data_IF_569646510451
#
_entry.id   IF_569646510451
#
_cell.length_a   1.000
_cell.length_b   1.000
_cell.length_c   1.000
_cell.angle_alpha   90.00
_cell.angle_beta   90.00
_cell.angle_gamma   90.00
#
_symmetry.space_group_name_H-M   'P 1'
#
loop_
_entity.id
_entity.type
_entity.pdbx_description
1 polymer ?
#
# COMPACT_ATOMS: atom_id res chain seq x y z
N UNK A 1 -32.46 21.96 37.46
CA UNK A 1 -31.60 21.90 37.98
C UNK A 1 -30.95 20.66 37.48
N UNK A 2 -29.73 20.61 36.40
CA UNK A 2 -28.68 21.37 35.64
C UNK A 2 -28.79 21.19 34.27
N UNK A 3 -29.06 22.05 33.49
CA UNK A 3 -28.60 22.05 31.70
C UNK A 3 -26.76 22.40 32.09
N UNK A 4 -27.08 21.54 31.24
CA UNK A 4 -24.86 21.97 30.72
C UNK A 4 -25.23 21.55 29.94
N UNK A 5 -25.52 22.44 28.48
CA UNK A 5 -24.53 23.00 28.12
C UNK A 5 -22.92 22.46 26.92
N UNK A 6 -23.22 22.07 26.03
CA UNK A 6 -22.89 22.99 24.77
C UNK A 6 -22.15 23.57 24.53
N UNK A 7 -20.58 23.13 24.98
CA UNK A 7 -19.49 23.22 24.59
C UNK A 7 -19.28 23.25 22.86
N UNK A 8 -20.32 23.60 22.05
CA UNK A 8 -19.88 23.49 20.73
C UNK A 8 -18.68 23.98 20.37
N UNK A 9 -17.73 23.82 19.92
CA UNK A 9 -16.53 23.49 19.11
C UNK A 9 -16.78 24.41 18.13
N UNK A 10 -16.78 25.62 18.15
CA UNK A 10 -16.58 26.89 17.06
C UNK A 10 -15.06 26.88 17.32
N UNK A 11 -14.37 25.93 15.91
CA UNK A 11 -13.06 26.08 15.78
C UNK A 11 -13.40 26.79 14.87
N UNK A 12 -12.94 28.32 14.78
CA UNK A 12 -12.74 29.46 14.03
C UNK A 12 -12.69 29.21 12.49
N UNK A 13 -13.41 29.51 11.43
CA UNK A 13 -12.93 28.72 10.31
C UNK A 13 -11.83 29.84 10.06
N UNK A 14 -11.08 28.60 9.69
CA UNK A 14 -9.40 29.10 9.02
C UNK A 14 -9.27 29.60 7.75
N UNK A 15 -9.66 30.86 7.72
CA UNK A 15 -9.60 31.52 6.23
C UNK A 15 -8.58 30.97 5.98
N UNK A 16 -8.24 30.13 4.55
CA UNK A 16 -7.52 29.65 3.80
C UNK A 16 -7.77 30.48 2.55
N UNK A 17 -7.06 32.07 2.17
CA UNK A 17 -7.29 32.11 0.93
C UNK A 17 -7.93 31.14 -0.18
N UNK A 18 -8.38 31.46 -0.70
CA UNK A 18 -9.47 30.81 -1.37
C UNK A 18 -9.94 30.78 -2.92
N UNK A 19 -9.22 31.04 -3.98
CA UNK A 19 -9.80 31.16 -5.25
C UNK A 19 -10.83 30.65 -5.75
N UNK A 20 -11.78 30.95 -6.09
CA UNK A 20 -13.13 30.32 -6.68
C UNK A 20 -14.32 29.71 -5.92
N UNK A 21 -14.52 29.80 -4.80
CA UNK A 21 -15.66 30.05 -3.65
C UNK A 21 -15.72 28.16 -2.78
N UNK A 22 -16.44 27.70 -2.81
CA UNK A 22 -16.82 26.45 -2.19
C UNK A 22 -16.16 25.04 -3.64
N UNK A 23 -15.85 23.69 -2.86
CA UNK A 23 -15.75 22.99 -4.29
C UNK A 23 -17.18 22.71 -4.68
N UNK A 24 -18.20 22.84 -3.74
CA UNK A 24 -19.71 22.43 -4.32
C UNK A 24 -20.14 23.37 -5.72
N UNK A 25 -19.50 24.74 -5.26
CA UNK A 25 -20.05 25.67 -6.17
C UNK A 25 -19.05 25.49 -7.49
N UNK A 26 -17.79 25.11 -7.14
CA UNK A 26 -17.01 24.99 -8.83
C UNK A 26 -17.19 23.67 -9.31
N UNK A 27 -17.94 22.50 -8.91
CA UNK A 27 -18.24 21.62 -9.28
C UNK A 27 -19.45 21.61 -10.03
N UNK A 28 -20.84 22.57 -9.46
CA UNK A 28 -21.61 23.41 -10.16
C UNK A 28 -21.41 24.22 -11.04
N UNK A 29 -20.45 24.74 -10.82
CA UNK A 29 -19.84 26.04 -12.26
C UNK A 29 -19.98 24.75 -13.29
N UNK A 30 -18.94 23.46 -13.52
CA UNK A 30 -18.50 22.66 -14.38
C UNK A 30 -19.87 22.32 -15.37
N UNK A 31 -20.83 21.74 -14.31
CA UNK A 31 -21.91 21.04 -14.83
C UNK A 31 -22.93 22.17 -15.64
N UNK A 32 -22.93 23.69 -15.79
CA UNK A 32 -23.21 25.01 -16.95
C UNK A 32 -22.04 24.84 -17.48
N UNK A 33 -20.83 23.83 -17.69
CA UNK A 33 -19.73 24.47 -18.52
C UNK A 33 -18.42 25.20 -18.39
N UNK A 34 -18.62 26.08 -17.07
CA UNK A 34 -17.62 26.85 -16.57
C UNK A 34 -16.39 26.07 -16.31
N UNK A 35 -14.97 25.79 -16.51
CA UNK A 35 -14.11 24.80 -16.52
C UNK A 35 -12.81 25.47 -15.58
N UNK A 36 -13.02 26.54 -16.29
CA UNK A 36 -11.48 27.28 -15.32
C UNK A 36 -11.44 26.91 -13.87
N UNK A 37 -12.74 27.02 -12.94
CA UNK A 37 -12.27 26.74 -10.89
C UNK A 37 -11.79 25.48 -10.82
N UNK A 38 -12.43 24.75 -11.72
CA UNK A 38 -12.08 23.07 -11.79
C UNK A 38 -10.84 22.67 -11.96
N UNK A 39 -10.20 23.57 -13.12
CA UNK A 39 -8.87 23.23 -13.68
C UNK A 39 -7.83 23.70 -12.77
N UNK A 40 -8.11 24.58 -11.98
CA UNK A 40 -7.05 25.28 -11.10
C UNK A 40 -7.03 24.15 -9.81
N UNK A 41 -8.21 23.95 -9.38
CA UNK A 41 -8.53 23.16 -8.61
C UNK A 41 -8.20 21.48 -8.70
N UNK A 42 -7.70 21.11 -9.69
CA UNK A 42 -6.90 19.92 -10.34
C UNK A 42 -5.87 19.70 -9.98
N UNK A 43 -4.98 21.09 -10.14
CA UNK A 43 -4.05 21.74 -10.35
C UNK A 43 -3.19 22.22 -9.00
N UNK A 44 -4.04 22.66 -8.10
CA UNK A 44 -3.93 22.41 -6.64
C UNK A 44 -3.31 21.40 -6.16
N UNK A 45 -4.18 20.20 -6.85
CA UNK A 45 -4.48 19.02 -5.58
C UNK A 45 -2.49 18.36 -6.37
N UNK A 46 -2.46 18.33 -7.33
CA UNK A 46 -1.64 17.93 -8.27
C UNK A 46 -0.02 18.46 -7.68
N UNK A 47 0.13 19.57 -7.08
CA UNK A 47 0.84 19.82 -6.33
C UNK A 47 2.21 18.99 -5.69
N UNK A 48 3.57 18.20 -6.04
CA UNK A 48 3.86 17.82 -5.32
C UNK A 48 4.35 17.93 -4.05
N UNK A 49 4.47 19.22 -3.39
CA UNK A 49 4.78 19.60 -2.75
C UNK A 49 3.38 20.49 -1.43
N UNK A 50 2.14 20.13 -2.12
CA UNK A 50 0.66 20.16 -1.39
C UNK A 50 1.35 19.35 0.71
N UNK A 51 0.77 20.56 1.44
CA UNK A 51 1.11 20.62 2.91
C UNK A 51 0.19 19.83 3.53
N UNK A 52 0.35 19.27 4.75
CA UNK A 52 -0.82 18.31 5.11
C UNK A 52 -1.90 19.21 5.53
N UNK A 53 -1.62 20.48 5.99
CA UNK A 53 -3.08 21.72 6.56
C UNK A 53 -3.85 22.13 5.04
N UNK A 54 -3.38 21.54 4.32
CA UNK A 54 -4.03 22.31 2.66
C UNK A 54 -4.57 20.69 2.06
N UNK A 55 -4.03 19.53 2.22
CA UNK A 55 -4.96 17.96 2.29
C UNK A 55 -6.28 18.35 3.14
N UNK A 56 -6.11 18.34 4.31
CA UNK A 56 -6.77 18.17 5.19
C UNK A 56 -7.92 19.16 4.66
N UNK A 57 -7.94 19.98 4.61
CA UNK A 57 -9.25 21.12 4.13
C UNK A 57 -9.55 20.58 2.67
N UNK A 58 -8.91 20.25 2.11
CA UNK A 58 -9.18 20.18 0.78
C UNK A 58 -10.13 18.36 0.87
N UNK A 59 -9.76 17.70 1.68
CA UNK A 59 -10.50 16.69 2.21
C UNK A 59 -11.77 16.17 2.36
N UNK A 60 -11.78 17.61 3.91
CA UNK A 60 -12.84 18.26 4.67
C UNK A 60 -14.03 18.73 3.49
N UNK A 61 -13.80 19.66 2.64
CA UNK A 61 -14.49 20.06 1.48
C UNK A 61 -14.87 19.12 0.62
N UNK A 62 -14.02 18.35 0.18
CA UNK A 62 -14.71 16.93 -0.79
C UNK A 62 -15.98 16.13 0.23
N UNK A 63 -15.41 15.70 1.24
CA UNK A 63 -16.48 15.40 2.29
C UNK A 63 -17.72 15.74 2.17
N UNK A 64 -17.77 17.27 2.34
CA UNK A 64 -18.80 18.47 2.84
C UNK A 64 -19.68 18.48 0.98
N UNK A 65 -18.66 17.88 0.11
CA UNK A 65 -19.32 18.30 -1.20
C UNK A 65 -20.16 16.64 -1.79
N UNK A 66 -19.18 15.38 -0.97
CA UNK A 66 -19.40 14.20 -1.81
C UNK A 66 -20.79 13.58 -2.38
N UNK A 67 -21.87 14.40 -2.24
CA UNK A 67 -22.74 13.91 -3.13
C UNK A 67 -22.94 14.42 -4.27
N UNK A 68 -22.07 15.67 -4.66
CA UNK A 68 -21.79 15.88 -6.27
C UNK A 68 -20.55 15.55 -6.70
N UNK A 69 -19.90 14.83 -6.51
CA UNK A 69 -18.70 13.97 -6.48
C UNK A 69 -19.27 12.92 -7.78
N UNK A 70 -19.69 12.92 -8.88
CA UNK A 70 -20.63 11.96 -9.92
C UNK A 70 -19.49 11.28 -10.73
N UNK A 71 -19.55 10.47 -11.59
CA UNK A 71 -19.10 10.06 -12.55
C UNK A 71 -18.27 11.07 -12.94
N UNK A 72 -18.74 12.10 -13.96
CA UNK A 72 -18.54 13.57 -14.35
C UNK A 72 -17.19 13.53 -13.88
N UNK A 73 -16.63 13.69 -12.57
CA UNK A 73 -15.57 13.81 -12.11
C UNK A 73 -14.76 13.15 -11.69
N UNK A 74 -14.91 11.50 -12.77
CA UNK A 74 -14.01 10.90 -12.52
C UNK A 74 -12.22 11.21 -12.52
N UNK A 75 -11.91 11.97 -13.38
CA UNK A 75 -10.79 12.49 -13.17
C UNK A 75 -10.02 12.95 -11.91
N UNK A 76 -11.00 14.24 -11.37
CA UNK A 76 -10.57 14.79 -10.40
C UNK A 76 -10.38 13.72 -9.16
N UNK A 77 -11.63 12.60 -9.01
CA UNK A 77 -11.46 11.59 -8.01
C UNK A 77 -9.67 10.73 -8.19
N UNK A 78 -9.62 10.80 -9.41
CA UNK A 78 -8.30 9.69 -9.76
C UNK A 78 -7.16 10.86 -9.16
N UNK A 79 -7.25 11.92 -9.07
CA UNK A 79 -6.02 12.89 -8.78
C UNK A 79 -6.14 12.88 -7.14
N UNK A 80 -7.33 13.06 -6.47
CA UNK A 80 -7.26 12.88 -4.95
C UNK A 80 -6.91 11.57 -4.60
N UNK A 81 -7.21 10.37 -5.45
CA UNK A 81 -6.75 9.15 -5.11
C UNK A 81 -5.43 8.81 -4.88
N UNK A 82 -4.27 9.85 -5.36
CA UNK A 82 -3.31 9.88 -5.80
C UNK A 82 -2.12 10.55 -4.89
N UNK A 83 -3.09 11.21 -4.11
CA UNK A 83 -2.59 12.36 -3.15
C UNK A 83 -1.87 11.25 -1.96
N UNK A 84 -0.53 12.05 -1.81
CA UNK A 84 0.12 10.90 -0.76
C UNK A 84 -0.49 11.02 0.71
N UNK A 85 -0.72 10.31 1.15
CA UNK A 85 -1.29 9.83 2.33
C UNK A 85 -1.29 9.03 3.27
N UNK A 86 -0.53 8.18 2.67
CA UNK A 86 0.10 6.75 3.93
C UNK A 86 1.37 7.52 4.70
N UNK A 87 2.17 8.11 4.04
CA UNK A 87 3.40 8.47 4.81
C UNK A 87 3.45 10.02 5.53
N UNK A 88 2.25 10.16 5.60
CA UNK A 88 1.89 12.05 6.26
C UNK A 88 1.05 11.55 7.71
N UNK A 89 0.87 12.99 8.37
CA UNK A 89 0.44 12.96 9.89
C UNK A 89 -0.81 12.22 10.13
N UNK A 90 -0.60 11.70 11.19
CA UNK A 90 -2.12 10.88 11.23
C UNK A 90 -3.15 11.60 11.04
N UNK A 91 -3.32 13.10 11.25
CA UNK A 91 -4.51 13.30 10.90
C UNK A 91 -4.94 13.50 9.31
N UNK A 92 -3.60 13.45 8.49
CA UNK A 92 -4.08 13.46 7.14
C UNK A 92 -4.63 11.88 6.95
N UNK A 93 -4.22 11.01 7.40
CA UNK A 93 -4.67 9.71 7.53
C UNK A 93 -6.05 9.95 7.65
N UNK A 94 -6.29 10.22 8.63
CA UNK A 94 -8.00 10.08 9.70
C UNK A 94 -8.75 10.52 8.60
N UNK A 95 -8.41 11.62 8.33
CA UNK A 95 -9.49 12.45 6.89
C UNK A 95 -9.35 12.04 5.87
N UNK A 96 -8.26 11.52 5.39
CA UNK A 96 -8.19 10.15 3.96
C UNK A 96 -9.21 9.55 4.13
N UNK A 97 -8.95 8.36 5.29
CA UNK A 97 -10.00 7.24 5.58
C UNK A 97 -11.36 7.47 5.86
N UNK A 98 -11.74 8.95 6.53
CA UNK A 98 -13.25 9.17 6.45
C UNK A 98 -13.73 10.13 4.98
N UNK A 99 -12.52 10.70 4.06
CA UNK A 99 -13.22 10.68 2.94
C UNK A 99 -13.45 9.56 2.05
N UNK A 100 -12.31 8.58 2.47
CA UNK A 100 -12.65 7.38 1.15
C UNK A 100 -13.89 6.57 1.84
N UNK A 101 -14.69 6.27 3.00
CA UNK A 101 -15.91 6.05 3.30
C UNK A 101 -16.99 6.76 3.25
N UNK A 102 -17.25 7.99 3.02
CA UNK A 102 -17.81 9.13 3.03
C UNK A 102 -17.97 9.11 1.06
N UNK A 103 -16.76 8.55 0.58
CA UNK A 103 -17.00 8.94 -1.00
C UNK A 103 -17.47 7.48 -1.53
N UNK A 104 -17.14 5.97 -1.00
CA UNK A 104 -17.95 5.01 -1.33
C UNK A 104 -19.08 4.65 -1.32
N UNK A 105 -19.67 5.23 -0.02
CA UNK A 105 -20.96 5.43 0.82
C UNK A 105 -22.27 6.32 -0.05
N UNK A 106 -21.53 7.41 -0.87
CA UNK A 106 -22.27 8.04 -1.25
C UNK A 106 -22.10 7.64 -2.82
N UNK A 107 -21.26 7.74 -3.45
CA UNK A 107 -21.02 7.04 -4.89
C UNK A 107 -19.82 5.97 -5.00
N UNK A 108 -21.22 4.85 -5.05
CA UNK A 108 -20.58 3.35 -5.05
C UNK A 108 -19.67 3.18 -6.57
N UNK A 109 -19.76 3.97 -7.35
CA UNK A 109 -19.35 4.14 -8.50
C UNK A 109 -17.72 3.71 -8.63
N UNK A 110 -17.03 4.85 -7.28
CA UNK A 110 -15.97 4.74 -7.10
C UNK A 110 -15.39 3.93 -6.51
N UNK A 111 -15.60 2.64 -6.22
CA UNK A 111 -15.59 1.65 -5.09
C UNK A 111 -14.65 0.99 -5.68
N UNK A 112 -14.37 0.70 -6.91
CA UNK A 112 -13.49 -0.02 -7.86
C UNK A 112 -11.82 0.91 -7.60
N UNK A 113 -12.20 2.10 -8.37
CA UNK A 113 -11.23 2.68 -8.25
C UNK A 113 -10.33 2.66 -6.70
N UNK A 114 -11.03 3.28 -5.84
CA UNK A 114 -10.49 2.93 -4.20
C UNK A 114 -9.98 1.58 -4.11
N UNK A 115 -10.73 0.59 -4.16
CA UNK A 115 -9.97 -0.92 -3.92
C UNK A 115 -8.75 -0.84 -4.67
N UNK A 116 -8.78 -0.47 -6.12
CA UNK A 116 -7.94 -0.78 -6.71
C UNK A 116 -6.11 0.30 -6.37
N UNK A 117 -6.63 1.76 -6.10
CA UNK A 117 -5.80 2.39 -5.48
C UNK A 117 -4.89 2.00 -3.80
N UNK A 118 -5.51 1.24 -3.08
CA UNK A 118 -5.48 0.63 -1.61
C UNK A 118 -5.06 -0.70 -2.28
N UNK A 119 -5.28 -1.43 -3.16
CA UNK A 119 -4.60 -3.01 -3.52
C UNK A 119 -3.26 -2.93 -3.87
N UNK A 120 -2.88 -1.40 -4.60
CA UNK A 120 -1.49 -1.17 -5.25
C UNK A 120 -0.49 -0.40 -4.26
N UNK A 121 -1.22 -0.56 -3.00
CA UNK A 121 -0.20 -0.21 -1.79
C UNK A 121 0.55 -1.78 -1.66
N UNK A 122 -0.01 -2.54 -1.40
CA UNK A 122 0.32 -4.00 -1.01
C UNK A 122 1.64 -4.55 -2.05
N UNK A 123 1.56 -4.04 -2.92
CA UNK A 123 2.31 -4.71 -4.03
C UNK A 123 3.85 -3.70 -4.04
N UNK A 124 4.79 -4.04 -3.50
CA UNK A 124 6.06 -3.77 -3.81
C UNK A 124 6.04 -3.25 -5.17
N UNK A 125 6.66 -1.78 -5.42
CA UNK A 125 7.36 -1.64 -7.21
C UNK A 125 8.09 -2.68 -7.80
N UNK A 126 7.15 -3.27 -8.26
CA UNK A 126 7.68 -4.71 -9.42
C UNK A 126 9.05 -4.35 -9.75
N UNK A 127 10.47 -5.14 -9.06
CA UNK A 127 11.48 -5.63 -9.29
C UNK A 127 11.47 -6.15 -10.77
N UNK A 128 11.55 -5.76 -11.71
CA UNK A 128 11.68 -5.91 -13.17
C UNK A 128 13.20 -6.91 -12.99
N UNK A 129 13.18 -8.40 -12.44
CA UNK A 129 14.74 -9.33 -12.98
C UNK A 129 14.81 -9.38 -14.01
N UNK A 130 15.46 -8.78 -15.02
CA UNK A 130 15.99 -8.92 -16.26
C UNK A 130 17.16 -9.97 -15.77
N UNK A 131 17.18 -11.28 -15.62
CA UNK A 131 18.31 -12.26 -15.40
C UNK A 131 19.34 -12.15 -16.80
N UNK A 132 20.53 -11.72 -16.52
CA UNK A 132 22.03 -12.23 -16.91
C UNK A 132 22.38 -13.57 -15.74
N UNK A 133 21.36 -14.21 -15.50
CA UNK A 133 21.11 -15.55 -14.71
C UNK A 133 21.83 -15.16 -13.07
N UNK A 134 21.30 -14.49 -12.77
CA UNK A 134 20.95 -13.95 -10.76
C UNK A 134 19.82 -12.91 -10.43
N UNK A 135 18.89 -13.59 -9.97
CA UNK A 135 17.87 -12.44 -9.67
C UNK A 135 18.11 -12.96 -7.96
N UNK A 136 19.15 -11.41 -7.26
CA UNK A 136 18.89 -11.21 -6.03
C UNK A 136 18.37 -9.82 -5.68
N UNK A 137 17.01 -9.77 -5.48
CA UNK A 137 16.56 -8.71 -4.88
C UNK A 137 17.12 -8.96 -3.39
N UNK A 138 17.91 -8.54 -3.12
CA UNK A 138 18.53 -8.26 -1.73
C UNK A 138 17.94 -6.89 -1.28
N UNK A 139 17.34 -6.47 -0.67
CA UNK A 139 16.94 -5.29 0.05
C UNK A 139 16.21 -5.53 1.48
N UNK A 140 17.36 -5.82 2.16
CA UNK A 140 17.32 -6.08 3.37
C UNK A 140 17.08 -4.24 3.93
N UNK A 141 16.61 -3.38 2.87
CA UNK A 141 16.36 -1.99 3.63
C UNK A 141 14.80 -2.32 3.68
N UNK A 142 14.69 -2.84 4.92
CA UNK A 142 12.99 -2.73 5.62
C UNK A 142 12.99 -1.44 5.98
N UNK A 143 12.11 -0.98 5.06
CA UNK A 143 11.20 0.53 5.22
C UNK A 143 10.12 0.57 6.51
N UNK A 144 10.97 1.23 7.70
CA UNK A 144 10.72 0.94 8.94
C UNK A 144 9.07 1.37 9.37
N UNK A 145 8.23 1.96 7.92
CA UNK A 145 7.22 2.16 8.37
C UNK A 145 6.42 1.66 7.17
N UNK A 146 6.72 0.26 6.49
CA UNK A 146 6.16 -0.39 5.86
C UNK A 146 5.07 -1.37 6.92
N UNK A 147 5.26 -1.94 8.03
CA UNK A 147 4.50 -2.55 8.70
C UNK A 147 2.68 -1.67 8.77
N UNK A 148 2.90 -0.25 9.41
CA UNK A 148 2.27 1.13 9.90
C UNK A 148 1.47 1.27 8.63
N UNK A 149 2.11 1.12 7.04
CA UNK A 149 1.23 1.29 6.24
C UNK A 149 0.45 0.05 5.46
N UNK A 150 0.74 -1.11 5.80
CA UNK A 150 0.08 -1.80 5.50
C UNK A 150 -1.15 -2.01 6.92
N UNK A 151 -1.15 -1.69 8.19
CA UNK A 151 -2.26 -1.52 9.06
C UNK A 151 -3.31 -0.33 8.11
N UNK A 152 -2.91 0.63 7.89
CA UNK A 152 -3.80 1.71 7.26
C UNK A 152 -3.96 1.27 6.80
N UNK A 153 -3.45 0.72 5.36
CA UNK A 153 -4.06 0.20 3.67
C UNK A 153 -5.72 -1.38 4.77
N UNK A 154 -5.23 -1.88 5.35
CA UNK A 154 -6.29 -2.65 5.98
C UNK A 154 -7.45 -2.17 6.96
N UNK A 155 -7.05 -1.05 7.70
CA UNK A 155 -8.18 -0.02 8.32
C UNK A 155 -8.80 0.37 6.90
N UNK A 156 -8.43 1.01 6.34
CA UNK A 156 -8.91 1.66 4.93
C UNK A 156 -10.17 0.34 4.03
N UNK A 157 -9.87 -0.76 4.13
CA UNK A 157 -10.60 -1.97 3.88
C UNK A 157 -11.56 -2.05 4.24
N UNK A 158 -11.30 -2.37 5.88
CA UNK A 158 -12.41 -2.40 6.62
C UNK A 158 -13.57 -1.69 6.98
N UNK A 159 -13.22 -0.13 6.69
CA UNK A 159 -14.10 1.15 6.70
C UNK A 159 -14.87 1.16 5.29
N UNK A 160 -14.36 0.55 4.29
CA UNK A 160 -15.16 0.18 3.05
C UNK A 160 -16.09 -0.67 3.17
N UNK A 161 -15.50 -1.92 3.53
CA UNK A 161 -16.40 -3.24 3.50
C UNK A 161 -17.58 -2.57 4.51
N UNK A 162 -17.15 -1.93 5.53
CA UNK A 162 -18.81 -1.47 6.27
C UNK A 162 -20.00 -0.73 5.64
N UNK A 163 -19.00 0.45 4.56
CA UNK A 163 -19.98 0.71 3.86
C UNK A 163 -20.71 -0.30 2.45
N UNK A 164 -19.69 -0.94 1.94
CA UNK A 164 -20.22 -1.76 0.81
C UNK A 164 -19.65 -3.24 1.47
N UNK A 165 -20.78 -3.96 2.00
CA UNK A 165 -20.74 -5.03 2.70
C UNK A 165 -20.24 -5.99 1.46
N UNK A 166 -20.66 -5.64 -0.14
CA UNK A 166 -20.07 -6.33 -1.22
C UNK A 166 -18.88 -6.34 -1.69
N UNK A 167 -18.24 -5.32 -0.81
CA UNK A 167 -16.44 -5.16 -1.26
C UNK A 167 -15.89 -6.99 -1.91
N UNK A 168 -16.08 -7.26 -1.29
CA UNK A 168 -15.10 -8.61 -1.04
C UNK A 168 -15.23 -9.11 -2.21
N UNK A 169 -16.28 -9.15 -3.63
CA UNK A 169 -16.52 -9.61 -4.59
C UNK A 169 -15.95 -8.32 -5.52
N UNK A 170 -15.21 -7.26 -5.48
CA UNK A 170 -15.17 -6.79 -6.44
C UNK A 170 -13.14 -6.80 -5.98
N UNK A 171 -12.91 -6.40 -4.97
CA UNK A 171 -11.48 -6.71 -4.48
C UNK A 171 -10.81 -8.26 -4.88
N UNK A 172 -11.55 -9.08 -4.96
CA UNK A 172 -10.80 -10.59 -5.74
C UNK A 172 -10.54 -10.48 -6.83
N UNK A 173 -11.10 -9.73 -7.73
CA UNK A 173 -10.71 -9.47 -9.25
C UNK A 173 -9.18 -8.85 -8.92
N UNK A 174 -9.54 -7.46 -8.41
CA UNK A 174 -8.48 -6.59 -8.46
C UNK A 174 -6.86 -7.26 -7.86
N UNK A 175 -7.17 -8.24 -6.60
CA UNK A 175 -6.24 -8.51 -5.89
C UNK A 175 -5.54 -9.59 -7.56
N UNK A 176 -6.24 -10.48 -7.61
CA UNK A 176 -6.15 -11.51 -9.30
C UNK A 176 -4.88 -10.83 -10.24
N UNK A 177 -5.04 -9.69 -10.42
CA UNK A 177 -4.86 -8.35 -11.44
C UNK A 177 -3.26 -7.91 -10.91
N UNK A 178 -3.49 -7.77 -9.72
CA UNK A 178 -2.08 -6.58 -9.06
C UNK A 178 -1.17 -7.82 -8.67
N UNK A 179 -1.61 -8.80 -7.81
CA UNK A 179 -0.38 -9.51 -7.43
C UNK A 179 -0.21 -10.71 -8.52
N UNK A 180 1.18 -10.45 -8.91
CA UNK A 180 1.66 -11.64 -9.79
C UNK A 180 1.60 -12.43 -8.49
N UNK A 181 0.41 -13.60 -9.73
CA UNK A 181 0.81 -15.11 -8.91
C UNK A 181 2.07 -15.45 -9.01
N UNK A 182 2.34 -15.90 -7.78
CA UNK A 182 3.61 -16.92 -7.38
C UNK A 182 3.83 -18.34 -8.22
N UNK A 183 4.02 -17.83 -9.73
CA UNK A 183 4.73 -18.83 -10.72
C UNK A 183 6.43 -18.95 -9.84
N UNK A 184 6.56 -19.28 -8.45
CA UNK A 184 7.80 -19.97 -8.34
C UNK A 184 8.25 -20.75 -9.33
N UNK A 185 8.50 -21.07 -10.32
CA UNK A 185 8.97 -22.02 -10.66
C UNK A 185 9.43 -23.24 -10.04
N UNK A 186 8.48 -24.07 -9.92
CA UNK A 186 8.81 -25.34 -9.58
C UNK A 186 10.25 -26.06 -9.48
N UNK A 187 10.89 -25.41 -10.56
CA UNK A 187 12.34 -25.82 -11.09
C UNK A 187 13.33 -25.77 -9.72
N UNK A 188 13.30 -24.41 -8.60
CA UNK A 188 13.86 -23.99 -7.41
C UNK A 188 13.61 -25.00 -6.46
N UNK A 189 12.67 -26.03 -6.42
CA UNK A 189 12.50 -26.65 -5.31
C UNK A 189 13.58 -28.17 -5.58
N UNK A 190 13.83 -28.73 -6.76
CA UNK A 190 14.49 -29.64 -7.65
C UNK A 190 15.82 -29.50 -7.20
N UNK A 191 16.62 -28.07 -7.35
CA UNK A 191 17.75 -27.96 -7.59
C UNK A 191 18.68 -28.27 -5.93
N UNK A 192 18.02 -27.61 -5.07
CA UNK A 192 18.69 -27.80 -3.69
C UNK A 192 18.52 -29.15 -2.84
N UNK A 193 17.56 -30.05 -3.44
CA UNK A 193 17.32 -31.07 -2.64
C UNK A 193 17.96 -32.12 -3.56
N UNK A 194 18.75 -31.53 -5.10
CA UNK A 194 19.98 -32.15 -5.61
C UNK A 194 21.73 -32.22 -4.85
N UNK A 195 21.67 -30.41 -4.72
CA UNK A 195 22.68 -30.09 -4.05
C UNK A 195 23.00 -30.74 -2.81
N UNK A 196 22.33 -30.52 -1.74
CA UNK A 196 22.51 -31.72 -0.93
C UNK A 196 22.67 -33.20 -0.94
N UNK A 197 22.37 -34.05 -1.99
CA UNK A 197 22.18 -34.95 -1.98
C UNK A 197 24.01 -35.60 -2.41
N UNK A 198 24.75 -34.84 -3.44
CA UNK A 198 25.22 -34.58 -4.04
C UNK A 198 27.08 -34.43 -3.17
N UNK A 199 26.67 -33.41 -2.02
CA UNK A 199 27.76 -33.02 -1.35
C UNK A 199 27.95 -34.08 0.35
N UNK A 200 26.73 -34.73 0.21
CA UNK A 200 26.29 -35.79 1.20
C UNK A 200 27.51 -37.32 1.08
N UNK A 201 27.01 -37.06 -0.48
CA UNK A 201 28.24 -38.32 -0.76
C UNK A 201 29.33 -37.92 -1.20
N UNK A 202 29.94 -37.08 -1.44
CA UNK A 202 31.75 -36.46 -1.55
C UNK A 202 31.88 -36.68 0.25
N UNK A 203 31.55 -36.07 1.19
CA UNK A 203 31.52 -35.83 2.32
C UNK A 203 31.69 -37.69 2.85
N UNK A 204 30.99 -38.33 2.52
CA UNK A 204 31.45 -40.00 2.67
C UNK A 204 32.36 -40.85 2.12
N UNK A 205 32.58 -40.37 0.75
CA UNK A 205 33.98 -41.05 0.15
C UNK A 205 35.12 -40.51 0.91
N UNK A 206 35.11 -38.91 1.12
CA UNK A 206 36.27 -38.34 1.81
C UNK A 206 37.13 -39.07 3.34
N UNK A 207 36.22 -40.04 3.64
CA UNK A 207 36.11 -40.40 5.09
C UNK A 207 36.84 -41.60 5.35
N UNK A 208 37.30 -42.19 4.08
CA UNK A 208 37.27 -43.44 3.62
C UNK A 208 39.28 -43.65 2.87
N UNK A 209 39.73 -42.91 3.37
CA UNK A 209 41.38 -43.01 2.62
C UNK A 209 42.46 -42.13 3.75
N UNK A 210 43.17 -43.04 3.82
CA UNK A 210 44.34 -43.30 4.60
C UNK A 210 44.62 -43.11 6.64
N UNK A 211 44.77 -44.35 7.11
CA UNK A 211 45.68 -44.32 8.01
C UNK A 211 45.86 -45.61 9.08
N UNK A 212 46.21 -46.27 8.61
CA UNK A 212 46.08 -47.72 10.35
C UNK A 212 47.03 -48.62 9.60
N UNK A 213 48.11 -48.44 9.13
CA UNK A 213 49.37 -48.83 9.35
C UNK A 213 50.52 -48.51 9.77
N UNK A 214 50.77 -47.63 10.71
CA UNK A 214 51.84 -47.36 11.14
C UNK A 214 51.56 -47.23 12.89
N UNK A 215 51.05 -47.78 13.23
CA UNK A 215 50.69 -47.90 14.63
C UNK A 215 51.22 -49.38 15.85
N UNK A 216 50.91 -50.27 15.09
CA UNK A 216 51.02 -51.53 15.42
C UNK A 216 52.40 -52.51 15.42
N UNK A 217 53.80 -51.76 15.47
CA UNK A 217 55.01 -52.26 15.46
C UNK A 217 55.86 -52.04 16.56
N UNK A 218 55.00 -51.56 17.47
CA UNK A 218 56.00 -51.04 18.79
C UNK A 218 55.18 -51.40 20.34
N UNK A 219 54.70 -52.40 20.32
CA UNK A 219 54.02 -53.52 21.47
C UNK A 219 54.41 -54.91 21.41
N UNK A 220 56.11 -54.83 21.17
CA UNK A 220 56.00 -56.45 21.30
C UNK A 220 57.60 -56.45 21.86
N UNK A 221 58.30 -55.96 22.29
CA UNK A 221 59.49 -55.82 23.05
C UNK A 221 59.86 -55.71 24.60
N UNK A 222 58.68 -55.74 25.15
CA UNK A 222 59.11 -54.82 26.76
C UNK A 222 58.83 -56.71 27.23
N UNK A 223 59.61 -57.86 27.86
CA UNK A 223 58.96 -59.14 28.49
C UNK A 223 59.91 -60.03 28.03
N UNK A 224 61.10 -60.30 28.51
CA UNK A 224 61.41 -61.05 28.88
C UNK A 224 62.85 -60.73 29.33
#
# INVERSE_FOLDING_TARGET
>A
MLALESDFFNSSPRKTVRFGGTVTEVLLKYKKGETNDLELLKNQLSDPDIKDDQIINWLLEFRSSVMYLTKDFEQLINIILRLPWLKRSQTVVEEYLAFLGNLVSAQTVFLRPCLSMIASHFVPPRVIIKEGGIDVSDSDDEDDDLPSNFDTCHRALQIITRYVPSTPWFLMPILVDKFPFVRKSERTLVSVSRQDIEDAEEAAAQTCGTDTTEGLFNMLQIGK
#
